data_IF_917492227206
#
_entry.id   IF_917492227206
#
_cell.length_a   1.000
_cell.length_b   1.000
_cell.length_c   1.000
_cell.angle_alpha   90.00
_cell.angle_beta   90.00
_cell.angle_gamma   90.00
#
_symmetry.space_group_name_H-M   'P 1'
#
loop_
_entity.id
_entity.type
_entity.pdbx_description
1 polymer ?
#
# COMPACT_ATOMS: atom_id res chain seq x y z
N UNK A 1 19.38 -6.30 9.01
CA UNK A 1 18.04 -6.48 8.39
C UNK A 1 17.15 -4.61 8.53
N UNK A 2 17.04 -4.45 9.16
CA UNK A 2 16.15 -3.21 9.28
C UNK A 2 17.10 -2.01 8.66
N UNK A 3 18.72 -1.78 8.86
CA UNK A 3 19.30 -0.63 8.65
C UNK A 3 19.77 -0.88 6.99
N UNK A 4 19.25 -2.21 6.17
CA UNK A 4 19.08 -2.14 4.76
C UNK A 4 17.74 -1.88 4.44
N UNK A 5 16.77 -1.76 5.15
CA UNK A 5 15.66 -0.55 4.85
C UNK A 5 15.70 0.38 4.91
N UNK A 6 16.45 1.41 6.07
CA UNK A 6 16.78 2.50 6.07
C UNK A 6 17.42 2.64 4.66
N UNK A 7 18.42 2.50 4.76
CA UNK A 7 19.34 2.90 3.03
C UNK A 7 18.51 2.74 2.41
N UNK A 8 17.77 1.97 1.80
CA UNK A 8 16.89 1.50 0.44
C UNK A 8 15.65 2.84 0.81
N UNK A 9 15.30 3.66 1.67
CA UNK A 9 14.76 4.65 1.02
C UNK A 9 15.55 6.00 2.17
N UNK A 10 16.56 5.96 2.01
CA UNK A 10 17.05 7.31 2.65
C UNK A 10 16.86 8.58 1.47
N UNK A 11 16.66 8.58 0.18
CA UNK A 11 16.02 9.57 -0.19
C UNK A 11 14.73 9.97 0.03
N UNK A 12 13.82 9.44 1.20
CA UNK A 12 12.82 9.72 1.77
C UNK A 12 13.19 10.62 2.95
N UNK A 13 13.99 10.60 3.31
CA UNK A 13 14.15 10.74 4.85
C UNK A 13 13.81 10.35 6.06
N UNK A 14 13.43 8.43 5.63
CA UNK A 14 13.00 7.55 6.44
C UNK A 14 13.51 7.66 7.93
N UNK A 15 15.10 7.62 8.17
CA UNK A 15 15.70 7.69 9.18
C UNK A 15 14.94 8.61 10.59
N UNK A 16 14.49 9.78 9.31
CA UNK A 16 14.41 11.39 10.40
C UNK A 16 13.14 10.86 10.66
N UNK A 17 12.33 10.34 9.95
CA UNK A 17 10.79 10.39 10.64
C UNK A 17 10.31 9.34 11.36
N UNK A 18 11.08 8.89 12.39
CA UNK A 18 11.52 8.08 13.02
C UNK A 18 11.09 6.41 13.02
N UNK A 19 11.81 6.14 11.69
CA UNK A 19 12.06 4.57 11.57
C UNK A 19 13.47 4.31 12.26
N UNK A 20 14.57 5.34 12.32
CA UNK A 20 15.79 5.06 13.11
C UNK A 20 15.51 4.43 14.34
N UNK A 21 14.68 5.35 15.33
CA UNK A 21 13.94 4.76 16.93
C UNK A 21 13.66 3.40 16.61
N UNK A 22 12.94 3.33 15.51
CA UNK A 22 12.09 1.45 15.75
C UNK A 22 13.05 0.82 14.96
N UNK A 23 13.75 0.65 14.38
CA UNK A 23 15.48 0.00 14.38
C UNK A 23 16.04 -0.41 15.97
N UNK A 24 16.40 0.73 15.78
CA UNK A 24 17.38 0.62 17.84
C UNK A 24 16.42 0.07 18.74
N UNK A 25 14.82 0.28 18.70
CA UNK A 25 14.31 -0.44 19.47
C UNK A 25 14.28 -2.25 19.01
N UNK A 26 14.13 -2.37 18.04
CA UNK A 26 14.25 -3.90 17.48
C UNK A 26 15.34 -4.41 18.27
N UNK A 27 16.70 -3.75 17.76
CA UNK A 27 18.26 -4.29 17.69
C UNK A 27 18.20 -4.69 19.38
N UNK A 28 18.05 -3.76 20.07
CA UNK A 28 17.70 -4.06 21.33
C UNK A 28 17.07 -4.95 22.26
N UNK A 29 16.19 -5.52 21.46
CA UNK A 29 15.37 -6.18 21.61
C UNK A 29 15.62 -8.10 20.93
N UNK A 30 16.82 -7.77 20.30
CA UNK A 30 17.08 -9.17 19.43
C UNK A 30 18.06 -9.56 20.22
N UNK A 31 18.65 -8.81 21.29
CA UNK A 31 19.54 -9.85 22.43
C UNK A 31 18.61 -10.28 22.95
N UNK A 32 17.35 -10.56 23.12
CA UNK A 32 16.45 -11.42 24.83
C UNK A 32 16.34 -12.61 23.35
N UNK A 33 16.75 -12.51 21.71
CA UNK A 33 16.64 -13.65 20.95
C UNK A 33 16.74 -15.42 21.73
N UNK A 34 15.68 -16.42 21.26
CA UNK A 34 16.27 -17.73 21.84
C UNK A 34 15.89 -18.68 20.40
N UNK A 35 16.83 -19.46 20.04
CA UNK A 35 16.78 -20.66 19.19
C UNK A 35 16.73 -19.80 17.79
N UNK A 36 17.49 -18.59 17.78
CA UNK A 36 17.90 -17.34 16.26
C UNK A 36 16.02 -17.29 16.08
N UNK A 37 15.29 -17.33 16.48
CA UNK A 37 14.02 -17.17 15.86
C UNK A 37 13.03 -16.56 16.82
N UNK A 38 12.98 -16.95 18.33
CA UNK A 38 11.67 -16.26 19.14
C UNK A 38 12.43 -15.56 20.00
N UNK A 39 11.64 -14.37 20.31
CA UNK A 39 11.93 -13.24 21.02
C UNK A 39 11.18 -13.17 22.55
N UNK A 40 11.71 -13.58 23.25
CA UNK A 40 11.02 -13.25 24.94
C UNK A 40 11.50 -12.51 26.07
N UNK A 41 11.14 -11.37 25.98
CA UNK A 41 11.80 -10.14 26.63
C UNK A 41 10.75 -10.16 27.97
N UNK A 42 11.39 -9.69 29.11
CA UNK A 42 10.74 -9.52 30.57
C UNK A 42 10.40 -8.47 30.33
N UNK A 43 9.29 -8.33 31.14
CA UNK A 43 7.99 -7.08 31.41
C UNK A 43 9.38 -6.11 31.65
N UNK A 44 9.97 -5.90 32.74
CA UNK A 44 10.44 -4.83 33.44
C UNK A 44 11.69 -4.54 32.32
N UNK A 45 12.24 -5.14 31.50
CA UNK A 45 13.61 -5.22 30.44
C UNK A 45 12.63 -4.78 29.33
N UNK A 46 11.46 -4.66 29.18
CA UNK A 46 10.99 -4.38 27.84
C UNK A 46 10.29 -3.20 28.61
N UNK A 47 10.04 -2.37 29.67
CA UNK A 47 9.41 -1.53 29.77
C UNK A 47 10.55 -0.10 29.79
N UNK A 48 11.73 -0.83 30.31
CA UNK A 48 13.09 -0.11 30.35
C UNK A 48 13.13 0.12 28.85
N UNK A 49 13.17 -0.68 27.57
CA UNK A 49 14.06 -0.45 26.54
C UNK A 49 12.68 0.55 26.36
N UNK A 50 10.94 0.48 26.07
CA UNK A 50 10.36 1.40 25.78
C UNK A 50 9.97 2.65 26.32
N UNK A 51 10.71 2.88 27.57
CA UNK A 51 11.15 4.22 28.44
C UNK A 51 11.66 4.88 26.78
N UNK A 52 12.67 5.01 26.46
CA UNK A 52 13.62 5.44 25.60
C UNK A 52 12.90 6.11 24.35
N UNK A 53 11.84 5.26 23.98
CA UNK A 53 11.44 5.53 22.74
C UNK A 53 9.83 5.97 22.88
N UNK A 54 9.28 6.61 23.76
CA UNK A 54 7.64 7.31 24.30
C UNK A 54 7.34 8.13 23.70
N UNK A 55 8.25 8.81 22.88
CA UNK A 55 7.75 10.16 22.22
C UNK A 55 7.73 9.27 20.87
N UNK A 56 7.61 8.59 20.04
CA UNK A 56 7.29 7.56 18.88
C UNK A 56 5.43 6.94 18.73
N UNK A 57 5.24 7.17 17.95
CA UNK A 57 3.58 6.73 17.75
C UNK A 57 3.33 5.40 17.59
N UNK A 58 4.21 4.39 17.45
CA UNK A 58 4.44 3.05 16.76
C UNK A 58 4.72 2.43 18.21
N UNK A 59 5.13 2.59 18.85
CA UNK A 59 5.44 1.97 20.38
C UNK A 59 3.97 1.60 20.87
N UNK A 60 3.02 2.32 21.19
CA UNK A 60 1.26 2.05 21.63
C UNK A 60 1.04 1.15 20.83
N UNK A 61 1.56 0.51 19.72
CA UNK A 61 1.05 -0.60 18.58
C UNK A 61 1.76 -1.55 18.92
N UNK A 62 3.35 -1.85 19.30
CA UNK A 62 4.55 -2.63 19.40
C UNK A 62 3.34 -3.82 20.42
N UNK A 63 2.60 -3.82 21.27
CA UNK A 63 2.28 -4.37 22.23
C UNK A 63 0.49 -4.80 21.67
N UNK A 64 0.01 -6.06 21.30
CA UNK A 64 -0.98 -6.11 21.29
C UNK A 64 -1.86 -6.77 22.58
N UNK A 65 -2.89 -6.05 22.44
CA UNK A 65 -4.07 -5.91 23.70
C UNK A 65 -4.97 -6.66 23.01
N UNK A 66 -4.89 -7.86 23.89
CA UNK A 66 -6.18 -9.05 23.48
C UNK A 66 -7.72 -7.87 23.36
N UNK A 67 -8.73 -7.90 22.45
CA UNK A 67 -9.99 -7.81 21.98
C UNK A 67 -10.67 -8.57 21.46
N UNK A 68 -11.41 -9.04 22.07
CA UNK A 68 -12.70 -10.25 22.08
C UNK A 68 -13.02 -9.99 20.45
N UNK A 69 -13.24 -8.41 20.34
CA UNK A 69 -13.85 -8.38 18.60
C UNK A 69 -12.35 -8.47 17.53
N UNK A 70 -11.09 -8.73 18.11
CA UNK A 70 -10.40 -8.87 17.32
C UNK A 70 -9.18 -9.57 17.25
N UNK A 71 -9.13 -10.81 17.23
CA UNK A 71 -8.45 -11.88 17.16
C UNK A 71 -6.50 -11.06 16.91
N UNK A 72 -5.33 -11.95 17.81
CA UNK A 72 -4.24 -11.48 16.93
C UNK A 72 -3.86 -11.93 15.97
N UNK A 73 -4.33 -12.60 15.13
CA UNK A 73 -4.11 -12.58 13.53
C UNK A 73 -4.46 -11.37 12.35
N UNK A 74 -5.33 -10.40 13.13
CA UNK A 74 -5.41 -9.22 12.21
C UNK A 74 -4.10 -8.08 12.51
N UNK A 75 -3.49 -8.41 14.14
CA UNK A 75 -2.89 -7.28 13.95
C UNK A 75 -1.50 -7.81 13.28
N UNK A 76 -0.84 -5.96 13.68
CA UNK A 76 0.31 -6.07 13.60
C UNK A 76 1.17 -5.72 14.43
N UNK A 77 0.93 -6.12 15.52
CA UNK A 77 1.52 -5.38 16.82
C UNK A 77 2.25 -6.94 16.95
N UNK A 78 3.74 -6.65 17.32
CA UNK A 78 5.34 -7.72 17.21
C UNK A 78 5.23 -8.44 18.24
N UNK A 79 4.52 -8.28 19.73
CA UNK A 79 4.75 -8.60 20.85
C UNK A 79 3.47 -8.61 21.12
N UNK A 80 3.23 -9.90 22.52
CA UNK A 80 2.11 -10.30 23.15
C UNK A 80 2.35 -10.99 24.74
N UNK A 81 1.54 -10.30 25.79
CA UNK A 81 2.12 -10.40 26.83
C UNK A 81 1.79 -12.13 27.53
N UNK A 82 2.69 -12.95 27.76
CA UNK A 82 2.10 -14.01 28.13
C UNK A 82 3.14 -14.69 29.93
N UNK A 83 2.60 -14.64 30.76
CA UNK A 83 2.91 -15.12 32.05
C UNK A 83 4.45 -14.36 32.25
N UNK A 84 4.38 -12.93 32.26
CA UNK A 84 5.10 -12.34 32.90
C UNK A 84 6.52 -11.57 31.69
N UNK A 85 5.91 -12.12 30.88
CA UNK A 85 7.31 -11.66 29.59
C UNK A 85 6.65 -11.23 28.40
N UNK A 86 6.97 -10.72 27.22
CA UNK A 86 6.74 -10.37 26.51
C UNK A 86 6.95 -10.99 25.54
N UNK A 87 6.31 -11.62 24.11
CA UNK A 87 6.55 -12.87 23.41
C UNK A 87 6.59 -12.41 21.62
N UNK A 88 7.61 -12.87 21.24
CA UNK A 88 7.38 -12.73 19.51
C UNK A 88 8.24 -13.14 18.82
N UNK A 89 8.42 -12.90 17.51
CA UNK A 89 9.32 -13.98 16.84
C UNK A 89 9.88 -12.99 15.83
N UNK A 90 10.96 -13.08 14.91
CA UNK A 90 11.40 -12.58 13.94
C UNK A 90 10.78 -12.07 12.86
N UNK A 91 9.59 -13.08 12.51
CA UNK A 91 8.57 -12.47 11.37
C UNK A 91 7.71 -11.83 12.10
N UNK A 92 7.20 -11.44 13.40
CA UNK A 92 6.08 -10.36 13.72
C UNK A 92 6.75 -9.28 14.08
N UNK A 93 8.39 -8.81 14.22
CA UNK A 93 9.01 -7.79 14.38
C UNK A 93 9.14 -7.31 13.07
N UNK A 94 9.79 -8.43 11.77
CA UNK A 94 9.74 -7.56 10.66
C UNK A 94 8.72 -6.97 9.92
N UNK A 95 7.21 -7.32 10.17
CA UNK A 95 5.39 -7.43 9.88
C UNK A 95 5.83 -6.29 10.54
N UNK A 96 5.84 -5.75 12.13
CA UNK A 96 5.86 -4.71 12.38
C UNK A 96 6.35 -3.05 11.61
N UNK A 97 8.00 -3.73 11.51
CA UNK A 97 9.05 -2.85 10.71
C UNK A 97 8.54 -2.66 9.27
N UNK A 98 8.37 -3.29 8.87
CA UNK A 98 7.26 -3.07 7.13
C UNK A 98 5.89 -2.33 7.49
N UNK A 99 5.25 -2.52 8.21
CA UNK A 99 4.25 -1.51 8.21
C UNK A 99 4.39 -0.03 8.82
N UNK A 100 5.30 0.03 9.73
CA UNK A 100 5.74 1.06 10.52
C UNK A 100 6.43 2.58 9.36
N UNK A 101 7.50 1.69 8.21
CA UNK A 101 7.78 2.24 7.12
C UNK A 101 6.74 2.70 6.26
N UNK A 102 5.82 1.69 6.10
CA UNK A 102 4.56 2.34 5.01
C UNK A 102 4.10 3.10 5.14
N UNK A 103 3.67 3.31 6.74
CA UNK A 103 3.19 4.35 7.49
C UNK A 103 3.33 5.98 7.63
N UNK A 104 4.91 5.61 7.59
CA UNK A 104 6.16 7.07 7.39
C UNK A 104 5.70 7.02 5.61
N UNK A 105 6.59 6.32 5.13
CA UNK A 105 6.16 6.86 3.14
C UNK A 105 5.33 6.81 2.66
N UNK A 106 3.89 6.68 3.19
CA UNK A 106 2.22 6.99 3.17
C UNK A 106 2.20 8.18 3.24
N UNK A 107 2.90 9.05 4.43
CA UNK A 107 3.09 10.85 4.63
C UNK A 107 3.62 11.35 3.58
N UNK A 108 4.52 10.80 2.72
CA UNK A 108 5.86 11.69 2.09
C UNK A 108 5.70 11.88 0.72
N UNK A 109 5.52 12.92 0.63
CA UNK A 109 4.80 13.50 -0.38
C UNK A 109 5.81 12.88 -2.02
N UNK A 110 6.90 12.76 -1.99
CA UNK A 110 7.71 12.44 -2.80
C UNK A 110 7.80 11.06 -3.26
N UNK A 111 7.53 10.10 -1.95
CA UNK A 111 7.79 8.74 -2.19
C UNK A 111 5.79 8.78 -3.20
N UNK A 112 5.32 9.47 -2.37
CA UNK A 112 3.82 8.85 -2.93
C UNK A 112 4.09 9.26 -4.57
N UNK A 113 4.32 10.63 -5.26
CA UNK A 113 4.93 10.83 -6.51
C UNK A 113 5.76 9.40 -7.29
N UNK A 114 6.90 9.34 -6.48
CA UNK A 114 8.01 8.26 -7.59
C UNK A 114 7.26 7.03 -7.24
N UNK A 115 6.48 6.18 -5.87
CA UNK A 115 5.88 4.96 -6.08
C UNK A 115 4.60 5.01 -7.10
N UNK A 116 3.77 5.89 -7.41
CA UNK A 116 2.68 6.21 -8.27
C UNK A 116 3.35 6.03 -9.65
N UNK A 117 4.85 6.48 -9.98
CA UNK A 117 5.25 6.39 -11.13
C UNK A 117 5.57 5.01 -11.55
N UNK A 118 6.05 4.45 -10.77
CA UNK A 118 6.55 3.03 -10.43
C UNK A 118 5.30 1.89 -11.11
N UNK A 119 4.09 2.78 -10.40
CA UNK A 119 2.91 1.66 -10.50
C UNK A 119 2.60 2.29 -11.72
N UNK A 120 2.74 2.72 -12.85
CA UNK A 120 1.97 3.37 -13.68
C UNK A 120 3.10 2.53 -14.69
N UNK A 121 4.37 2.54 -14.64
CA UNK A 121 5.17 1.90 -15.65
C UNK A 121 5.01 0.18 -15.52
N UNK A 122 4.47 -0.22 -14.15
CA UNK A 122 4.12 -1.70 -14.04
C UNK A 122 2.65 -1.81 -14.83
N UNK A 123 1.96 -1.16 -14.57
CA UNK A 123 0.84 -1.27 -15.44
C UNK A 123 1.10 -1.22 -17.20
N UNK A 124 1.94 -0.53 -17.51
CA UNK A 124 2.33 -0.83 -18.99
C UNK A 124 2.81 -1.96 -19.53
N UNK A 125 3.86 -2.13 -18.69
CA UNK A 125 4.48 -3.41 -18.93
C UNK A 125 3.65 -5.12 -18.86
N UNK A 126 3.04 -4.73 -17.78
CA UNK A 126 1.72 -5.42 -17.86
C UNK A 126 0.69 -5.89 -18.87
N UNK A 127 0.26 -4.58 -19.63
CA UNK A 127 -0.57 -4.70 -20.91
C UNK A 127 0.42 -4.89 -22.03
N UNK A 128 1.46 -4.30 -22.07
CA UNK A 128 1.96 -5.22 -23.36
C UNK A 128 2.11 -6.77 -23.37
N UNK A 129 1.91 -6.95 -22.07
CA UNK A 129 1.64 -8.70 -21.71
C UNK A 129 1.14 -9.18 -22.23
N UNK A 130 0.06 -8.50 -22.45
CA UNK A 130 -1.88 -8.75 -22.16
C UNK A 130 -2.04 -8.26 -24.04
N UNK A 131 -1.05 -7.81 -25.31
CA UNK A 131 -1.73 -7.56 -25.97
C UNK A 131 -1.82 -6.27 -26.31
N UNK A 132 -2.08 -5.41 -25.40
CA UNK A 132 -2.39 -4.14 -25.40
C UNK A 132 -0.65 -3.57 -26.37
N UNK A 133 -1.22 -2.23 -27.36
CA UNK A 133 -0.41 -1.32 -27.76
C UNK A 133 -0.65 -0.10 -26.53
N UNK A 134 0.60 0.23 -25.83
CA UNK A 134 1.08 1.21 -24.92
C UNK A 134 1.12 2.34 -25.86
N UNK A 135 0.35 3.66 -25.86
CA UNK A 135 0.44 4.80 -26.62
C UNK A 135 1.51 5.83 -25.75
N UNK A 136 2.67 6.22 -26.15
CA UNK A 136 3.37 7.39 -25.21
C UNK A 136 2.73 8.79 -25.25
N UNK A 137 1.24 9.06 -24.71
CA UNK A 137 -0.07 9.83 -24.80
C UNK A 137 0.40 10.22 -23.07
N UNK A 138 1.65 11.60 -22.60
CA UNK A 138 0.90 11.82 -21.52
C UNK A 138 0.24 12.81 -21.13
N UNK A 139 -0.22 14.15 -22.42
CA UNK A 139 -0.76 14.90 -22.24
C UNK A 139 -1.21 15.86 -23.25
N UNK A 140 -2.57 15.99 -23.21
CA UNK A 140 -3.34 16.40 -24.61
C UNK A 140 -4.39 17.63 -24.02
N UNK A 141 -4.11 18.92 -24.76
CA UNK A 141 -4.76 20.18 -24.15
C UNK A 141 -4.62 20.71 -22.82
N UNK A 142 -3.26 20.20 -21.90
CA UNK A 142 -2.99 20.13 -20.91
C UNK A 142 -3.61 19.62 -19.80
N UNK A 143 -4.61 18.49 -20.31
CA UNK A 143 -5.09 17.17 -19.65
C UNK A 143 -4.32 16.39 -19.67
N UNK A 144 -3.51 15.43 -18.58
CA UNK A 144 -2.90 14.73 -18.03
C UNK A 144 -3.81 13.31 -18.39
N UNK A 145 -2.93 12.49 -19.05
CA UNK A 145 -3.57 10.82 -19.26
C UNK A 145 -2.69 9.83 -18.59
N UNK A 146 -2.89 9.39 -17.37
CA UNK A 146 -1.70 7.96 -17.28
C UNK A 146 -1.19 7.04 -18.02
N UNK A 147 -2.35 6.04 -18.16
CA UNK A 147 -1.58 5.13 -19.77
C UNK A 147 -2.78 4.90 -20.29
N UNK A 148 -2.62 5.23 -22.33
CA UNK A 148 -3.98 5.29 -22.98
C UNK A 148 -2.78 3.87 -23.99
N UNK A 149 -3.87 2.66 -24.26
CA UNK A 149 -3.49 1.55 -24.88
C UNK A 149 -4.77 1.69 -26.05
N UNK A 150 -3.85 0.73 -26.79
CA UNK A 150 -5.16 0.22 -28.04
C UNK A 150 -4.95 -1.15 -28.11
N UNK A 151 -6.09 -1.63 -28.27
CA UNK A 151 -5.76 -3.93 -28.76
C UNK A 151 -7.62 -3.38 -29.65
N UNK A 152 -7.36 -4.08 -30.80
CA UNK A 152 -8.57 -4.27 -31.55
C UNK A 152 -9.10 -3.18 -31.95
N UNK A 153 -8.93 -2.23 -32.62
CA UNK A 153 -9.49 -1.21 -32.97
C UNK A 153 -9.83 -0.47 -31.74
N UNK A 154 -9.57 -0.93 -30.59
CA UNK A 154 -10.84 -0.22 -29.86
C UNK A 154 -8.95 0.70 -28.75
N UNK A 155 -9.67 1.92 -28.21
CA UNK A 155 -8.88 3.22 -26.80
C UNK A 155 -9.15 2.29 -25.72
N UNK A 156 -7.98 2.17 -25.19
CA UNK A 156 -8.25 1.48 -23.51
C UNK A 156 -7.53 2.98 -22.80
N UNK A 157 -8.69 3.67 -22.01
CA UNK A 157 -7.54 4.48 -21.10
C UNK A 157 -7.93 4.35 -19.98
N UNK A 158 -6.33 3.83 -18.72
CA UNK A 158 -6.39 3.35 -17.63
C UNK A 158 -6.01 4.59 -16.79
N UNK A 159 -7.09 4.71 -15.94
CA UNK A 159 -6.21 5.68 -14.47
C UNK A 159 -6.01 4.73 -13.38
N UNK A 160 -4.21 5.02 -13.27
CA UNK A 160 -3.54 4.60 -11.96
C UNK A 160 -3.97 5.25 -10.87
N UNK A 161 -4.29 4.80 -9.84
CA UNK A 161 -4.66 4.90 -8.33
C UNK A 161 -3.97 3.73 -7.52
N UNK A 162 -2.61 4.60 -6.90
CA UNK A 162 -1.94 3.89 -5.08
C UNK A 162 -2.67 4.46 -4.54
N UNK A 163 -3.70 3.60 -4.18
CA UNK A 163 -4.12 4.36 -2.95
C UNK A 163 -4.58 2.86 -2.06
N UNK A 164 -3.67 2.95 -0.52
CA UNK A 164 -4.20 1.70 0.27
C UNK A 164 -5.62 2.16 1.08
N UNK A 165 -6.05 0.79 0.88
CA UNK A 165 -6.81 0.31 2.25
C UNK A 165 -6.54 -0.29 3.29
N UNK A 166 -6.74 0.03 4.69
CA UNK A 166 -6.23 -0.54 5.42
C UNK A 166 -7.46 -2.08 5.76
N UNK A 167 -6.95 -2.89 5.07
CA UNK A 167 -7.86 -4.08 5.68
C UNK A 167 -7.71 -4.41 7.55
N UNK A 168 -6.54 -4.09 8.39
CA UNK A 168 -7.18 -4.32 9.38
C UNK A 168 -8.36 -3.77 10.05
N UNK A 169 -8.88 -2.79 9.34
CA UNK A 169 -9.90 -2.36 9.89
C UNK A 169 -10.99 -2.95 9.63
N UNK A 170 -10.83 -4.09 8.57
CA UNK A 170 -11.91 -5.10 8.53
C UNK A 170 -11.78 -6.00 9.84
N UNK A 171 -11.01 -6.33 10.47
CA UNK A 171 -11.48 -6.90 12.06
C UNK A 171 -11.68 -6.05 12.72
N UNK A 172 -10.58 -4.52 13.25
CA UNK A 172 -10.42 -3.90 14.33
C UNK A 172 -11.51 -2.25 14.23
N UNK A 173 -12.27 -2.45 13.43
CA UNK A 173 -13.63 -1.70 12.97
C UNK A 173 -14.42 -1.33 11.99
N UNK A 174 -14.43 -2.45 11.74
CA UNK A 174 -15.83 -2.68 10.04
C UNK A 174 -16.42 -1.36 9.79
N UNK A 175 -16.79 -0.82 10.71
CA UNK A 175 -17.79 0.61 10.31
C UNK A 175 -16.99 1.63 9.66
N UNK A 176 -15.71 2.09 10.10
CA UNK A 176 -14.50 2.23 9.88
C UNK A 176 -13.98 2.42 8.23
N UNK A 177 -13.58 0.98 7.99
CA UNK A 177 -13.48 -0.07 7.33
C UNK A 177 -14.43 0.39 6.01
N UNK A 178 -15.86 0.35 6.17
CA UNK A 178 -16.93 0.34 4.86
C UNK A 178 -16.40 1.85 4.51
N UNK A 179 -16.64 2.62 5.55
CA UNK A 179 -16.75 4.21 5.27
C UNK A 179 -15.39 4.54 4.57
N UNK A 180 -14.04 3.68 4.75
CA UNK A 180 -12.79 3.93 4.04
C UNK A 180 -13.16 3.59 2.76
N UNK A 181 -13.82 2.04 2.21
CA UNK A 181 -13.44 1.34 0.84
C UNK A 181 -15.18 2.31 0.41
N UNK A 182 -15.87 2.68 0.71
CA UNK A 182 -16.68 3.64 0.23
C UNK A 182 -16.05 4.91 -0.19
N UNK A 183 -15.89 5.93 0.43
CA UNK A 183 -14.55 6.76 0.10
C UNK A 183 -14.28 6.53 -1.19
N UNK A 184 -13.13 5.46 -1.37
CA UNK A 184 -11.64 5.31 -2.14
C UNK A 184 -12.71 5.05 -3.69
N UNK A 185 -13.92 4.07 -3.37
CA UNK A 185 -14.73 4.11 -4.58
C UNK A 185 -15.05 4.85 -5.51
N UNK A 186 -15.88 6.00 -4.37
CA UNK A 186 -15.98 7.16 -4.94
C UNK A 186 -15.43 7.87 -5.79
N UNK A 187 -13.77 8.48 -5.48
CA UNK A 187 -13.05 9.03 -5.65
C UNK A 187 -12.44 8.36 -7.20
N UNK A 188 -12.53 6.38 -6.90
CA UNK A 188 -11.87 6.19 -8.69
C UNK A 188 -13.51 6.43 -9.20
N UNK A 189 -14.81 6.45 -8.84
CA UNK A 189 -15.93 6.24 -9.91
C UNK A 189 -15.72 7.98 -10.55
N UNK A 190 -15.28 9.01 -9.45
CA UNK A 190 -15.32 10.40 -9.85
C UNK A 190 -13.75 10.56 -11.03
N UNK A 191 -12.87 9.23 -11.14
CA UNK A 191 -11.53 10.11 -11.89
C UNK A 191 -12.46 9.46 -13.39
N UNK A 192 -13.16 7.71 -13.67
CA UNK A 192 -13.68 7.40 -14.73
C UNK A 192 -14.74 8.19 -15.18
N UNK A 193 -15.42 9.41 -14.15
CA UNK A 193 -16.56 10.44 -14.85
C UNK A 193 -15.24 11.56 -15.73
N UNK A 194 -14.37 11.85 -15.15
CA UNK A 194 -13.57 12.50 -15.51
C UNK A 194 -12.65 12.52 -16.84
N UNK A 195 -12.61 10.77 -17.18
CA UNK A 195 -11.86 10.78 -18.24
C UNK A 195 -12.87 9.94 -19.22
N UNK A 196 -14.14 10.09 -19.13
CA UNK A 196 -15.60 9.74 -19.63
C UNK A 196 -15.41 11.23 -20.68
N UNK A 197 -15.44 12.30 -19.83
CA UNK A 197 -15.88 13.89 -20.40
C UNK A 197 -14.76 14.35 -20.71
N UNK A 198 -13.71 13.31 -20.88
CA UNK A 198 -12.35 13.89 -22.06
C UNK A 198 -12.24 12.94 -22.94
N UNK A 199 -13.08 11.91 -23.40
CA UNK A 199 -12.99 10.87 -24.69
C UNK A 199 -12.48 11.65 -25.83
N UNK A 200 -13.09 12.74 -26.15
CA UNK A 200 -12.91 13.33 -27.41
C UNK A 200 -11.72 14.15 -27.85
N UNK A 201 -10.87 13.78 -26.79
CA UNK A 201 -9.53 14.36 -27.01
C UNK A 201 -8.49 13.05 -27.24
N UNK A 202 -9.14 12.04 -26.81
CA UNK A 202 -8.62 10.77 -27.08
C UNK A 202 -9.15 10.40 -29.00
N UNK A 203 -10.23 10.71 -28.80
CA UNK A 203 -10.78 9.71 -30.41
C UNK A 203 -10.20 11.14 -31.20
N UNK A 204 -10.11 12.11 -31.38
CA UNK A 204 -9.49 13.39 -31.99
C UNK A 204 -7.95 12.67 -32.47
N UNK A 205 -7.16 12.53 -30.65
CA UNK A 205 -5.78 12.10 -31.11
C UNK A 205 -5.77 10.85 -31.84
N UNK A 206 -5.98 9.79 -31.75
CA UNK A 206 -6.00 8.68 -32.05
C UNK A 206 -7.00 8.12 -33.78
N UNK A 207 -7.75 8.80 -33.52
CA UNK A 207 -8.34 8.78 -34.67
C UNK A 207 -9.67 7.52 -34.60
N UNK A 208 -9.68 6.84 -33.57
CA UNK A 208 -10.34 5.73 -33.45
C UNK A 208 -11.59 6.23 -32.41
N UNK A 209 -13.07 5.69 -32.94
CA UNK A 209 -13.97 5.87 -32.48
C UNK A 209 -14.39 5.09 -30.86
N UNK A 210 -14.25 4.02 -30.82
CA UNK A 210 -14.39 3.17 -29.17
C UNK A 210 -13.12 3.88 -28.22
N UNK A 211 -13.64 3.35 -27.36
CA UNK A 211 -12.81 4.01 -25.97
C UNK A 211 -13.36 3.34 -24.75
N UNK A 212 -12.76 2.05 -23.98
CA UNK A 212 -13.14 2.18 -22.86
C UNK A 212 -11.96 2.67 -21.56
N UNK A 213 -12.93 2.70 -20.29
CA UNK A 213 -11.84 3.79 -19.57
C UNK A 213 -12.19 2.76 -18.30
N UNK A 214 -10.96 2.60 -17.46
CA UNK A 214 -10.47 1.93 -16.07
C UNK A 214 -10.30 3.02 -15.81
N UNK A 215 -10.01 2.59 -14.37
CA UNK A 215 -8.76 2.45 -12.68
C UNK A 215 -8.81 1.20 -12.59
N UNK A 216 -6.95 1.38 -12.17
CA UNK A 216 -6.17 0.24 -11.90
C UNK A 216 -6.03 0.81 -10.41
N UNK A 217 -6.05 0.49 -9.68
CA UNK A 217 -5.90 0.37 -8.38
C UNK A 217 -4.49 -0.43 -7.98
N UNK A 218 -3.58 -0.21 -7.23
CA UNK A 218 -2.46 -0.88 -6.50
C UNK A 218 -3.14 -1.83 -5.54
N UNK A 219 -3.73 -1.74 -4.78
CA UNK A 219 -4.83 -2.26 -3.74
C UNK A 219 -5.99 -2.55 -4.11
N UNK A 220 -6.07 -3.74 -3.54
CA UNK A 220 -7.98 -4.37 -4.03
C UNK A 220 -8.77 -3.10 -3.36
N UNK A 221 -9.65 -2.86 -3.89
CA UNK A 221 -11.16 -2.34 -3.00
C UNK A 221 -12.47 -3.15 -3.04
N UNK A 222 -13.16 -2.87 -2.56
CA UNK A 222 -14.30 -3.42 -2.73
C UNK A 222 -15.77 -3.20 -3.02
N UNK A 223 -15.66 -2.88 -4.78
CA UNK A 223 -16.37 -2.61 -5.59
C UNK A 223 -17.12 -3.28 -6.34
N UNK A 224 -18.41 -2.63 -6.74
CA UNK A 224 -19.25 -3.64 -8.19
C UNK A 224 -18.84 -3.14 -9.43
N UNK A 225 -18.34 -2.13 -9.74
CA UNK A 225 -17.51 -1.24 -11.04
C UNK A 225 -16.59 -2.34 -11.56
N UNK A 226 -17.06 -2.92 -12.62
CA UNK A 226 -16.40 -3.87 -13.24
C UNK A 226 -15.01 -3.00 -13.95
N UNK A 227 -15.14 -1.66 -13.98
CA UNK A 227 -13.89 -0.76 -14.46
C UNK A 227 -13.24 -0.39 -13.38
N UNK A 228 -13.47 -0.47 -12.61
CA UNK A 228 -12.07 -0.68 -11.31
C UNK A 228 -11.34 -1.95 -10.78
N UNK A 229 -10.73 -2.32 -11.40
CA UNK A 229 -9.69 -3.23 -11.70
C UNK A 229 -8.29 -3.29 -10.42
N UNK A 230 -8.36 -4.01 -9.89
CA UNK A 230 -6.88 -4.30 -8.56
C UNK A 230 -6.15 -4.75 -9.30
N UNK A 231 -4.62 -4.63 -9.24
CA UNK A 231 -3.60 -4.85 -9.69
C UNK A 231 -3.35 -6.57 -10.28
N UNK A 232 -3.91 -7.10 -9.00
CA UNK A 232 -3.69 -8.17 -8.80
C UNK A 232 -4.91 -9.04 -9.65
N UNK A 233 -5.38 -8.52 -9.76
CA UNK A 233 -6.84 -8.82 -10.95
C UNK A 233 -6.63 -8.65 -12.59
N UNK A 234 -5.68 -7.77 -13.17
CA UNK A 234 -5.32 -7.33 -14.26
C UNK A 234 -5.59 -8.09 -15.48
N UNK A 235 -4.72 -9.50 -15.05
CA UNK A 235 -4.45 -10.59 -16.31
C UNK A 235 -5.61 -11.25 -15.85
N UNK A 236 -6.54 -11.40 -15.19
CA UNK A 236 -7.77 -12.31 -15.01
C UNK A 236 -8.91 -11.55 -15.86
N UNK A 237 -8.91 -10.53 -15.68
CA UNK A 237 -9.80 -9.08 -16.22
C UNK A 237 -10.20 -8.56 -17.54
N UNK A 238 -8.52 -8.27 -17.86
CA UNK A 238 -8.27 -8.06 -19.07
C UNK A 238 -7.22 -8.79 -19.92
N UNK A 239 -6.86 -10.19 -19.66
CA UNK A 239 -6.08 -10.99 -20.67
C UNK A 239 -6.75 -11.44 -21.65
N UNK A 240 -8.12 -11.78 -21.72
CA UNK A 240 -8.74 -12.70 -22.79
C UNK A 240 -8.20 -13.96 -22.57
N UNK A 241 -9.30 -15.23 -22.98
CA UNK A 241 -8.40 -16.25 -22.88
C UNK A 241 -7.50 -16.63 -24.05
#
# INVERSE_FOLDING_TARGET
MLSQIENSYQEFDLREKGFSDLTFFIEELLSYTKDDYFVRVPVDAYRSISARYVHTWWLQRAVYRADPAHPFLGSFAPFVEIGGSFESNLFLLMRFAYNTRDRILEKHRRYQIRSGFLFEDLIKNDLVHLGFTVLGIKRIQRKEFDVVTTRNGIIHNFQCKNVRLDYQQMESDIKTFIRHNKRIVRYFERALRKEEAREALLIAKIGLREIRHYVISRFPVFSENKRIIALRDLKRVLGGV
#
